data_IF_393547211900
#
_entry.id   IF_393547211900
#
_cell.length_a   1.000
_cell.length_b   1.000
_cell.length_c   1.000
_cell.angle_alpha   90.00
_cell.angle_beta   90.00
_cell.angle_gamma   90.00
#
_symmetry.space_group_name_H-M   'P 1'
#
loop_
_entity.id
_entity.type
_entity.pdbx_description
1 polymer ?
#
# COMPACT_ATOMS: atom_id res chain seq x y z
N UNK A 1 2.91 11.30 24.53
CA UNK A 1 2.15 11.67 23.63
C UNK A 1 3.04 13.34 23.21
N UNK A 2 4.06 13.22 22.32
CA UNK A 2 4.63 14.26 21.43
C UNK A 2 4.23 15.25 20.90
N UNK A 3 4.31 16.82 21.69
CA UNK A 3 3.10 17.88 20.80
C UNK A 3 4.20 17.71 19.58
N UNK A 4 3.36 18.19 18.48
CA UNK A 4 3.13 17.97 16.73
C UNK A 4 4.26 19.64 16.93
N UNK A 5 4.57 20.36 17.95
CA UNK A 5 4.99 21.51 17.76
C UNK A 5 6.64 21.10 18.58
N UNK A 6 6.90 20.26 18.70
CA UNK A 6 8.45 20.11 19.81
C UNK A 6 9.35 20.76 18.90
N UNK A 7 9.24 20.21 17.28
CA UNK A 7 10.42 21.18 16.50
C UNK A 7 10.57 23.09 16.97
N UNK A 8 9.62 23.73 17.12
CA UNK A 8 9.51 24.58 16.99
C UNK A 8 9.98 24.93 18.56
N UNK A 9 9.33 24.47 19.59
CA UNK A 9 9.86 24.49 20.71
C UNK A 9 11.03 24.42 21.06
N UNK A 10 12.30 23.14 20.66
CA UNK A 10 13.76 23.20 20.44
C UNK A 10 14.01 24.67 19.75
N UNK A 11 13.78 25.27 18.92
CA UNK A 11 14.43 26.52 18.18
C UNK A 11 14.17 28.05 19.18
N UNK A 12 12.82 27.72 19.22
CA UNK A 12 12.57 28.92 20.70
C UNK A 12 12.99 28.83 21.84
N UNK A 13 13.16 27.68 22.26
CA UNK A 13 14.17 27.15 23.39
C UNK A 13 15.72 27.78 23.26
N UNK A 14 16.13 27.42 21.85
CA UNK A 14 17.90 27.63 21.81
C UNK A 14 17.80 29.07 21.80
N UNK A 15 16.59 30.11 20.93
CA UNK A 15 16.85 31.17 20.79
C UNK A 15 16.90 32.01 22.25
N UNK A 16 15.89 31.55 23.17
CA UNK A 16 15.57 32.34 24.37
C UNK A 16 16.76 32.02 25.05
N UNK A 17 17.66 30.99 25.15
CA UNK A 17 19.06 30.83 25.57
C UNK A 17 19.96 31.37 25.32
N UNK A 18 20.01 31.81 23.72
CA UNK A 18 20.61 33.04 23.39
C UNK A 18 20.68 34.53 24.13
N UNK A 19 19.39 34.83 24.16
CA UNK A 19 18.95 35.78 24.85
C UNK A 19 19.44 36.40 26.00
N UNK A 20 19.23 35.15 26.83
CA UNK A 20 19.81 35.22 28.17
C UNK A 20 20.75 35.00 28.28
N UNK A 21 21.97 34.29 27.41
CA UNK A 21 22.91 34.42 27.54
C UNK A 21 23.71 35.83 27.54
N UNK A 22 23.53 37.08 26.27
CA UNK A 22 23.63 38.36 26.12
C UNK A 22 22.95 39.15 27.16
N UNK A 23 22.11 38.74 28.20
CA UNK A 23 21.52 39.30 29.37
C UNK A 23 22.63 38.61 30.35
N UNK A 24 23.73 38.37 30.63
CA UNK A 24 24.44 37.85 31.20
C UNK A 24 23.90 36.36 32.30
N UNK A 25 22.69 36.42 32.30
CA UNK A 25 22.01 34.94 32.93
C UNK A 25 21.86 33.99 32.50
N UNK A 26 23.82 33.58 32.87
CA UNK A 26 24.09 32.44 32.67
C UNK A 26 23.14 30.97 33.37
N UNK A 27 22.78 31.33 34.83
CA UNK A 27 21.62 30.35 35.16
C UNK A 27 20.45 29.59 34.32
N UNK A 28 19.81 30.82 33.95
CA UNK A 28 18.56 30.57 33.22
C UNK A 28 18.93 30.08 31.53
N UNK A 29 20.45 30.36 31.23
CA UNK A 29 20.71 30.09 30.24
C UNK A 29 20.55 28.55 29.96
N UNK A 30 21.79 27.57 30.92
CA UNK A 30 21.49 26.52 30.95
C UNK A 30 20.40 25.60 31.19
N UNK A 31 19.37 26.37 32.10
CA UNK A 31 17.75 25.24 31.80
C UNK A 31 17.94 25.67 31.00
N UNK A 32 17.82 26.56 29.81
CA UNK A 32 16.68 26.47 28.74
C UNK A 32 17.78 25.79 27.49
N UNK A 33 18.77 25.59 28.03
CA UNK A 33 19.52 24.75 26.91
C UNK A 33 19.36 23.36 27.38
N UNK A 34 19.40 22.85 28.29
CA UNK A 34 19.25 21.59 29.25
C UNK A 34 17.72 20.97 28.47
N UNK A 35 16.81 21.78 28.89
CA UNK A 35 15.05 21.67 28.18
C UNK A 35 15.40 21.84 26.46
N UNK A 36 16.11 22.16 25.95
CA UNK A 36 16.14 22.34 24.66
C UNK A 36 16.99 21.26 24.16
N UNK A 37 18.05 20.80 24.59
CA UNK A 37 18.73 18.92 24.65
C UNK A 37 17.90 18.26 24.67
N UNK A 38 17.11 18.08 25.84
CA UNK A 38 15.98 16.61 26.25
C UNK A 38 14.59 16.88 25.16
N UNK A 39 14.31 17.94 24.36
CA UNK A 39 13.40 18.12 23.70
C UNK A 39 13.88 17.58 22.29
N UNK A 40 15.49 18.25 22.15
CA UNK A 40 16.39 17.95 20.37
C UNK A 40 16.51 16.15 20.54
N UNK A 41 16.59 15.26 21.26
CA UNK A 41 16.84 13.83 21.48
C UNK A 41 15.72 13.08 21.37
N UNK A 42 14.73 13.84 21.44
CA UNK A 42 13.06 13.06 21.26
C UNK A 42 12.97 13.12 19.59
N UNK A 43 13.36 14.07 18.97
CA UNK A 43 12.87 14.10 17.14
C UNK A 43 14.61 13.41 16.42
N UNK A 44 15.81 14.11 17.10
CA UNK A 44 17.00 13.01 16.57
C UNK A 44 16.69 11.66 16.11
N UNK A 45 16.56 11.29 15.36
CA UNK A 45 16.59 9.75 14.09
C UNK A 45 18.10 9.68 14.29
N UNK A 46 18.07 8.00 15.25
CA UNK A 46 19.17 7.55 15.40
C UNK A 46 19.48 6.48 14.22
N UNK A 47 20.93 7.19 13.60
CA UNK A 47 21.38 6.01 12.32
C UNK A 47 21.41 5.25 12.76
N UNK A 48 21.72 4.71 13.74
CA UNK A 48 22.20 2.88 13.91
C UNK A 48 20.85 1.75 13.58
N UNK A 49 19.88 2.70 14.54
CA UNK A 49 18.79 2.43 14.63
C UNK A 49 17.99 2.78 13.08
N UNK A 50 18.07 3.53 12.40
CA UNK A 50 17.97 3.22 10.79
C UNK A 50 18.37 1.95 9.82
N UNK A 51 19.86 1.98 10.20
CA UNK A 51 20.49 0.64 9.75
C UNK A 51 20.13 -0.60 10.04
N UNK A 52 19.70 -0.60 11.79
CA UNK A 52 18.58 -1.97 11.48
C UNK A 52 17.48 -1.86 11.01
N UNK A 53 16.80 -1.18 10.99
CA UNK A 53 15.77 -1.01 10.32
C UNK A 53 15.70 -1.57 8.63
N UNK A 54 16.72 -0.76 8.08
CA UNK A 54 17.50 -0.96 7.05
C UNK A 54 17.62 -2.33 6.51
N UNK A 55 18.45 -3.24 7.66
CA UNK A 55 18.68 -4.74 7.86
C UNK A 55 17.94 -5.54 7.62
N UNK A 56 16.19 -5.25 8.28
CA UNK A 56 14.88 -6.31 7.84
C UNK A 56 14.84 -5.77 6.70
N UNK A 57 15.13 -5.34 5.86
CA UNK A 57 14.70 -5.15 4.26
C UNK A 57 14.08 -3.97 3.49
N UNK A 58 13.72 -3.19 4.56
CA UNK A 58 13.06 -1.56 4.19
C UNK A 58 14.06 -0.87 3.72
N UNK A 59 13.51 0.45 3.02
CA UNK A 59 14.40 1.76 2.29
C UNK A 59 14.21 2.48 3.01
N UNK A 60 16.00 3.08 2.95
CA UNK A 60 16.01 3.95 4.19
C UNK A 60 15.41 5.21 4.27
N UNK A 61 14.42 5.29 3.07
CA UNK A 61 13.29 6.54 2.97
C UNK A 61 11.98 6.37 4.29
N UNK A 62 11.60 5.34 4.16
CA UNK A 62 10.97 4.54 4.90
C UNK A 62 11.15 4.08 6.22
N UNK A 63 12.53 4.01 6.61
CA UNK A 63 12.94 3.79 7.81
C UNK A 63 13.01 4.61 8.45
N UNK A 64 13.25 5.57 8.17
CA UNK A 64 13.66 7.28 8.80
C UNK A 64 12.30 7.84 9.11
N UNK A 65 11.29 7.22 7.83
CA UNK A 65 9.82 8.14 8.39
C UNK A 65 9.37 7.64 9.32
N UNK A 66 9.20 5.83 9.72
CA UNK A 66 8.81 5.02 10.60
C UNK A 66 9.67 5.28 12.25
N UNK A 67 10.70 5.71 11.91
CA UNK A 67 11.39 6.11 13.49
C UNK A 67 11.40 7.22 13.81
N UNK A 68 11.00 8.28 12.98
CA UNK A 68 10.57 9.50 13.43
C UNK A 68 8.93 9.63 13.96
N UNK A 69 8.38 8.72 13.48
CA UNK A 69 7.06 8.34 14.20
C UNK A 69 6.69 7.97 15.36
N UNK A 70 7.62 7.21 15.31
CA UNK A 70 7.55 5.90 15.95
C UNK A 70 8.99 6.54 17.63
N UNK A 71 9.65 7.33 17.31
CA UNK A 71 10.53 8.14 18.56
C UNK A 71 11.64 7.07 18.98
N UNK A 72 12.41 6.50 17.42
CA UNK A 72 13.02 5.78 17.91
C UNK A 72 12.43 4.33 18.34
N UNK A 73 11.91 3.35 18.22
CA UNK A 73 11.55 2.27 18.37
C UNK A 73 11.34 1.70 17.42
N UNK A 74 12.69 0.82 17.59
CA UNK A 74 12.74 -0.05 15.95
C UNK A 74 11.54 -0.92 16.02
N UNK A 75 11.22 -1.77 17.11
CA UNK A 75 10.00 -2.85 17.18
C UNK A 75 8.53 -1.80 16.32
N UNK A 76 8.12 -0.43 16.69
CA UNK A 76 6.97 0.17 16.43
C UNK A 76 6.87 0.62 15.18
N UNK A 77 8.48 1.02 14.64
CA UNK A 77 8.90 1.49 13.54
C UNK A 77 8.59 0.34 12.45
N UNK A 78 8.93 -1.38 12.58
CA UNK A 78 8.35 -2.18 11.49
C UNK A 78 7.05 -2.32 11.53
N UNK A 79 6.25 -2.17 12.47
CA UNK A 79 5.10 -2.29 12.96
C UNK A 79 4.22 -1.06 11.63
N UNK A 80 5.07 -0.23 12.53
CA UNK A 80 3.90 1.26 11.07
C UNK A 80 4.63 1.16 9.81
N UNK A 81 5.69 0.88 9.69
CA UNK A 81 5.87 0.37 8.32
C UNK A 81 4.91 -1.04 7.53
N UNK A 82 4.62 -1.94 8.04
CA UNK A 82 3.91 -2.99 7.52
C UNK A 82 2.52 -2.17 7.45
N UNK A 83 1.89 -1.57 8.61
CA UNK A 83 0.76 -0.90 8.27
C UNK A 83 0.58 -0.24 7.15
N UNK A 84 1.42 0.80 6.81
CA UNK A 84 1.50 1.67 5.73
C UNK A 84 1.80 1.19 4.47
N UNK A 85 2.15 -0.25 4.13
CA UNK A 85 2.25 -0.87 3.27
C UNK A 85 1.15 -2.07 2.65
N UNK A 86 0.73 -2.72 3.94
CA UNK A 86 -0.66 -3.22 3.87
C UNK A 86 -2.05 -2.08 3.71
N UNK A 87 -2.16 -0.77 3.80
CA UNK A 87 -2.82 0.11 3.37
C UNK A 87 -2.89 0.24 1.33
N UNK A 88 -1.76 -0.01 1.32
CA UNK A 88 -1.25 0.47 -0.34
C UNK A 88 -1.67 -1.16 -1.23
N UNK A 89 -1.18 -2.10 -0.76
CA UNK A 89 -2.26 -3.69 -0.99
C UNK A 89 -3.46 -3.84 -1.02
N UNK A 90 -3.67 -3.09 0.63
CA UNK A 90 -5.56 -3.36 0.15
C UNK A 90 -6.06 -2.95 -0.69
N UNK A 91 -6.09 -1.28 -1.03
CA UNK A 91 -6.85 -0.52 -2.38
C UNK A 91 -6.41 -1.08 -3.47
N UNK A 92 -5.05 -1.91 -3.71
CA UNK A 92 -5.03 -2.71 -4.73
C UNK A 92 -5.87 -4.08 -4.91
N UNK A 93 -5.75 -4.83 -4.04
CA UNK A 93 -6.82 -5.74 -3.70
C UNK A 93 -8.69 -5.98 -3.94
N UNK A 94 -8.68 -4.74 -3.20
CA UNK A 94 -10.33 -4.47 -4.02
C UNK A 94 -10.29 -3.51 -5.19
N UNK A 95 -9.65 -3.24 -5.29
CA UNK A 95 -10.31 -2.61 -6.88
C UNK A 95 -10.13 -3.92 -7.88
N UNK A 96 -8.81 -4.70 -7.77
CA UNK A 96 -8.58 -5.53 -8.51
C UNK A 96 -10.09 -7.11 -8.52
N UNK A 97 -10.53 -6.63 -7.04
CA UNK A 97 -11.54 -7.99 -6.43
C UNK A 97 -12.82 -7.58 -7.31
N UNK A 98 -13.29 -6.12 -7.15
CA UNK A 98 -13.92 -5.23 -8.22
C UNK A 98 -13.95 -5.70 -9.32
N UNK A 99 -12.83 -5.35 -10.43
CA UNK A 99 -12.90 -5.46 -11.40
C UNK A 99 -13.40 -6.79 -11.86
N UNK A 100 -12.30 -7.82 -10.84
CA UNK A 100 -12.70 -9.19 -11.58
C UNK A 100 -14.45 -9.99 -11.38
N UNK A 101 -14.52 -8.94 -10.30
CA UNK A 101 -15.74 -9.38 -9.73
C UNK A 101 -17.06 -9.10 -11.18
N UNK A 102 -16.67 -7.74 -11.68
CA UNK A 102 -17.78 -7.35 -12.98
C UNK A 102 -17.29 -8.24 -14.25
N UNK A 103 -15.71 -8.60 -14.66
CA UNK A 103 -15.21 -9.06 -15.75
C UNK A 103 -15.90 -10.90 -15.56
N UNK A 104 -16.38 -11.66 -14.26
CA UNK A 104 -17.13 -12.60 -14.29
C UNK A 104 -18.66 -12.40 -14.57
N UNK A 105 -19.20 -11.29 -14.19
CA UNK A 105 -20.36 -10.73 -13.96
C UNK A 105 -20.73 -10.85 -15.88
N UNK A 106 -20.34 -10.34 -16.66
CA UNK A 106 -19.79 -10.02 -17.74
C UNK A 106 -19.48 -11.67 -18.74
N UNK A 107 -18.63 -12.61 -18.56
CA UNK A 107 -18.75 -13.69 -18.89
C UNK A 107 -19.81 -14.70 -18.22
N UNK A 108 -20.97 -14.50 -17.54
CA UNK A 108 -22.07 -14.95 -17.62
C UNK A 108 -23.47 -14.41 -18.14
N UNK A 109 -23.06 -13.13 -18.67
CA UNK A 109 -24.17 -12.79 -19.74
C UNK A 109 -23.80 -12.93 -21.18
N UNK A 110 -22.56 -13.24 -21.32
CA UNK A 110 -22.02 -13.77 -23.15
C UNK A 110 -22.63 -15.26 -22.82
N UNK A 111 -22.32 -15.54 -21.78
CA UNK A 111 -22.53 -17.75 -22.09
C UNK A 111 -24.05 -17.39 -21.78
N UNK A 112 -24.92 -16.95 -20.92
CA UNK A 112 -26.41 -17.26 -21.65
C UNK A 112 -27.03 -16.82 -22.60
N UNK A 113 -26.82 -15.43 -23.42
CA UNK A 113 -26.71 -15.06 -24.72
C UNK A 113 -26.50 -15.96 -25.83
N UNK A 114 -25.10 -16.73 -25.50
CA UNK A 114 -24.68 -17.89 -26.54
C UNK A 114 -25.39 -19.00 -26.34
N UNK A 115 -26.13 -19.29 -25.11
CA UNK A 115 -26.64 -20.62 -24.87
C UNK A 115 -28.31 -19.92 -25.41
N UNK A 116 -28.80 -18.98 -25.72
CA UNK A 116 -30.43 -18.44 -26.32
C UNK A 116 -29.88 -18.78 -28.05
N UNK A 117 -28.85 -18.19 -28.35
CA UNK A 117 -28.66 -18.37 -29.84
C UNK A 117 -28.59 -19.75 -30.31
N UNK A 118 -27.97 -20.85 -29.40
CA UNK A 118 -27.96 -22.27 -29.80
C UNK A 118 -29.29 -23.07 -29.67
N UNK A 119 -30.41 -22.31 -29.10
CA UNK A 119 -32.37 -22.79 -29.02
C UNK A 119 -33.28 -22.35 -29.90
N UNK A 120 -32.35 -21.20 -30.55
CA UNK A 120 -33.46 -20.69 -31.53
C UNK A 120 -33.27 -20.85 -33.41
N UNK A 121 -32.19 -21.50 -33.25
CA UNK A 121 -31.85 -22.26 -34.44
C UNK A 121 -32.74 -23.59 -34.87
N UNK A 122 -33.87 -24.01 -34.31
CA UNK A 122 -34.34 -25.36 -34.65
C UNK A 122 -36.03 -25.17 -34.93
N UNK A 123 -35.94 -23.72 -35.39
CA UNK A 123 -37.49 -23.62 -36.43
C UNK A 123 -37.32 -23.20 -37.40
N UNK A 124 -36.70 -23.36 -38.49
CA UNK A 124 -37.21 -22.83 -39.80
C UNK A 124 -36.42 -23.60 -41.34
N UNK A 125 -37.11 -24.27 -41.64
CA UNK A 125 -36.87 -24.99 -43.17
C UNK A 125 -36.01 -26.24 -43.45
N UNK A 126 -37.24 -27.01 -43.74
CA UNK A 126 -36.59 -28.34 -44.85
C UNK A 126 -36.09 -27.47 -46.14
N UNK A 127 -36.27 -29.02 -47.36
CA UNK A 127 -35.84 -28.43 -48.96
C UNK A 127 -34.21 -28.17 -49.24
N UNK A 128 -33.57 -29.00 -49.99
CA UNK A 128 -33.73 -30.23 -51.00
C UNK A 128 -32.20 -30.04 -51.53
N UNK A 129 -32.37 -31.81 -52.34
CA UNK A 129 -31.06 -31.85 -53.71
C UNK A 129 -29.78 -32.48 -52.29
N UNK A 130 -29.60 -33.93 -53.45
CA UNK A 130 -29.76 -34.82 -54.57
C UNK A 130 -29.24 -35.79 -54.34
N UNK A 131 -29.59 -36.95 -55.46
CA UNK A 131 -28.93 -37.98 -55.69
C UNK A 131 -27.60 -37.75 -55.72
N UNK A 132 -26.59 -38.54 -55.16
CA UNK A 132 -25.75 -39.13 -55.74
C UNK A 132 -25.77 -40.71 -55.73
N UNK A 133 -25.24 -41.22 -57.27
CA UNK A 133 -25.23 -42.77 -56.80
C UNK A 133 -23.71 -43.28 -56.86
N UNK A 134 -23.48 -43.96 -55.85
CA UNK A 134 -22.31 -44.75 -55.87
C UNK A 134 -22.90 -45.97 -55.56
N UNK A 135 -23.05 -47.31 -56.16
CA UNK A 135 -22.57 -48.74 -56.27
C UNK A 135 -21.22 -49.27 -55.72
N UNK A 136 -21.43 -50.28 -54.71
CA UNK A 136 -20.27 -50.99 -55.03
C UNK A 136 -20.17 -51.91 -53.69
N UNK A 137 -20.90 -52.96 -53.91
CA UNK A 137 -20.35 -54.35 -53.13
C UNK A 137 -19.80 -54.36 -51.62
N UNK A 138 -21.06 -55.19 -50.97
CA UNK A 138 -20.72 -56.58 -50.46
C UNK A 138 -21.77 -57.09 -50.09
N UNK A 139 -22.31 -58.25 -50.14
CA UNK A 139 -21.53 -60.09 -49.73
C UNK A 139 -21.80 -59.91 -48.62
N UNK A 140 -23.48 -60.52 -48.21
CA UNK A 140 -24.03 -61.72 -47.08
C UNK A 140 -23.96 -62.94 -48.08
N UNK A 141 -23.38 -63.81 -46.71
CA UNK A 141 -23.29 -65.45 -46.99
C UNK A 141 -24.73 -65.82 -47.10
#
# INVERSE_FOLDING_TARGET
MVNKYTPIFVRLNLLKAILKYYRGKKNETRQFLDTAMQEMKKILVDDDKVAEVMSMGFSNTEAKLALRATFNNVDAAVEQIFKSNVLCAQINILVFKSIIFNLRKFTRIIKYNLLISSSSSISSKSFSLSLESVSDSSGLH
#
